data_IF_008712832559
#
_entry.id   IF_008712832559
#
_cell.length_a   1.000
_cell.length_b   1.000
_cell.length_c   1.000
_cell.angle_alpha   90.00
_cell.angle_beta   90.00
_cell.angle_gamma   90.00
#
_symmetry.space_group_name_H-M   'P 1'
#
loop_
_entity.id
_entity.type
_entity.pdbx_description
1 polymer ?
#
# COMPACT_ATOMS: atom_id res chain seq x y z
N UNK A 1 10.53 -5.43 28.74
CA UNK A 1 10.14 -4.64 28.52
C UNK A 1 10.63 -4.01 27.16
N UNK A 2 9.51 -4.32 26.13
CA UNK A 2 9.77 -3.97 24.30
C UNK A 2 9.51 -2.25 24.20
N UNK A 3 10.52 -2.02 23.66
CA UNK A 3 10.84 -0.43 23.07
C UNK A 3 9.82 -0.28 22.55
N UNK A 4 8.84 0.48 22.62
CA UNK A 4 7.92 0.92 21.33
C UNK A 4 8.23 1.88 20.42
N UNK A 5 8.77 0.72 19.56
CA UNK A 5 9.09 1.25 17.86
C UNK A 5 8.43 2.52 17.66
N UNK A 6 8.97 3.78 17.75
CA UNK A 6 8.60 4.80 17.36
C UNK A 6 8.09 4.84 16.02
N UNK A 7 6.74 5.46 15.44
CA UNK A 7 6.20 5.38 14.50
C UNK A 7 6.69 6.50 13.32
N UNK A 8 7.88 5.95 12.64
CA UNK A 8 8.78 6.63 11.87
C UNK A 8 7.55 7.00 10.60
N UNK A 9 6.90 6.47 10.10
CA UNK A 9 5.56 6.24 9.80
C UNK A 9 4.94 8.22 9.71
N UNK A 10 4.70 8.26 10.69
CA UNK A 10 3.99 9.47 11.70
C UNK A 10 5.02 10.85 10.50
N UNK A 11 6.48 10.65 11.35
CA UNK A 11 7.70 11.35 11.65
C UNK A 11 7.54 12.27 9.79
N UNK A 12 7.32 10.98 9.09
CA UNK A 12 7.82 11.39 7.52
C UNK A 12 6.53 12.60 6.86
N UNK A 13 5.52 12.31 7.26
CA UNK A 13 4.07 13.13 6.77
C UNK A 13 4.49 14.47 7.34
N UNK A 14 5.46 15.08 8.34
CA UNK A 14 5.48 16.45 9.09
C UNK A 14 6.48 16.85 8.43
N UNK A 15 7.42 16.52 7.91
CA UNK A 15 8.50 16.80 7.61
C UNK A 15 8.73 17.63 6.22
N UNK A 16 8.78 19.38 6.57
CA UNK A 16 8.69 20.10 5.09
C UNK A 16 10.07 19.97 5.35
N UNK A 17 11.20 19.42 4.10
CA UNK A 17 12.38 19.00 4.15
C UNK A 17 12.54 20.28 3.05
N UNK A 18 13.04 21.64 3.00
CA UNK A 18 13.70 22.10 2.22
C UNK A 18 15.18 21.65 1.90
N UNK A 19 15.43 20.38 0.53
CA UNK A 19 16.89 19.73 0.39
C UNK A 19 17.20 20.79 -0.62
N UNK A 20 18.45 20.79 -0.20
CA UNK A 20 19.46 21.30 -1.04
C UNK A 20 20.16 20.16 -1.43
N UNK A 21 20.53 20.32 -2.96
CA UNK A 21 20.80 18.83 -3.46
C UNK A 21 22.65 19.44 -2.76
N UNK A 22 22.88 17.92 -2.29
CA UNK A 22 24.25 17.80 -2.32
C UNK A 22 24.20 16.49 -2.95
N UNK A 23 25.36 16.94 -3.75
CA UNK A 23 25.83 15.58 -4.27
C UNK A 23 26.14 13.96 -3.65
N UNK A 24 25.37 13.25 -3.60
CA UNK A 24 25.60 11.89 -2.52
C UNK A 24 27.26 10.90 -3.38
N UNK A 25 27.99 10.97 -2.28
CA UNK A 25 29.03 10.22 -2.63
C UNK A 25 28.76 8.57 -3.03
N UNK A 26 29.76 7.78 -3.55
CA UNK A 26 30.01 6.87 -4.46
C UNK A 26 29.23 5.57 -3.08
N UNK A 27 29.91 5.68 -1.49
CA UNK A 27 29.56 4.85 -0.72
C UNK A 27 28.26 5.00 -0.53
N UNK A 28 27.64 6.18 -0.13
CA UNK A 28 26.30 6.34 0.12
C UNK A 28 25.38 5.83 -1.16
N UNK A 29 25.79 5.99 -2.24
CA UNK A 29 24.92 5.43 -3.69
C UNK A 29 24.71 3.79 -3.49
N UNK A 30 26.08 3.66 -3.24
CA UNK A 30 25.60 1.77 -3.21
C UNK A 30 25.05 1.43 -1.82
N UNK A 31 25.00 1.80 -0.58
CA UNK A 31 24.42 1.70 0.26
C UNK A 31 23.08 2.68 0.43
N UNK A 32 22.22 3.13 -0.35
CA UNK A 32 20.96 3.04 -0.73
C UNK A 32 20.56 1.88 -1.78
N UNK A 33 21.22 2.03 -2.83
CA UNK A 33 21.19 0.26 -3.52
C UNK A 33 20.69 -0.85 -2.98
N UNK A 34 21.64 -1.22 -1.71
CA UNK A 34 21.79 -2.29 -1.08
C UNK A 34 20.62 -1.85 -0.29
N UNK A 35 20.18 -0.96 0.57
CA UNK A 35 18.53 -0.88 1.49
C UNK A 35 17.78 -0.90 0.13
N UNK A 36 17.46 -0.66 -0.71
CA UNK A 36 16.62 -0.91 -2.01
C UNK A 36 16.38 -1.97 -2.23
N UNK A 37 16.96 -3.28 -2.67
CA UNK A 37 17.20 -4.43 -2.91
C UNK A 37 16.79 -5.00 -1.58
N UNK A 38 16.93 -4.49 -0.40
CA UNK A 38 16.47 -5.29 0.43
C UNK A 38 14.91 -4.88 1.33
N UNK A 39 14.76 -3.78 0.82
CA UNK A 39 13.46 -3.48 0.71
C UNK A 39 12.33 -4.00 -0.35
N UNK A 40 12.69 -4.34 -1.21
CA UNK A 40 12.22 -4.81 -2.26
C UNK A 40 12.17 -6.52 -1.72
N UNK A 41 13.05 -7.13 -1.33
CA UNK A 41 13.28 -8.01 -0.20
C UNK A 41 12.16 -8.71 0.81
N UNK A 42 12.08 -7.58 1.49
CA UNK A 42 10.99 -7.53 2.88
C UNK A 42 9.41 -7.58 1.88
N UNK A 43 9.26 -6.68 0.60
CA UNK A 43 8.24 -6.75 0.30
C UNK A 43 8.01 -8.09 -0.36
N UNK A 44 8.80 -8.99 -1.00
CA UNK A 44 8.42 -10.26 -1.25
C UNK A 44 8.03 -11.46 -0.42
N UNK A 45 8.70 -11.43 0.76
CA UNK A 45 8.97 -12.00 2.46
C UNK A 45 7.08 -11.45 2.45
N UNK A 46 6.62 -10.55 2.36
CA UNK A 46 5.90 -10.66 2.90
C UNK A 46 4.37 -10.59 2.37
N UNK A 47 4.75 -10.73 0.75
CA UNK A 47 4.02 -11.28 -0.05
C UNK A 47 3.69 -13.08 -0.07
N UNK A 48 4.75 -13.48 0.20
CA UNK A 48 4.94 -15.09 0.53
C UNK A 48 3.92 -15.61 1.59
N UNK A 49 3.88 -14.62 2.84
CA UNK A 49 3.41 -14.76 4.06
C UNK A 49 2.02 -14.76 3.82
N UNK A 50 1.40 -13.68 3.13
CA UNK A 50 0.08 -13.94 2.80
C UNK A 50 -0.22 -15.15 1.51
N UNK A 51 0.55 -15.06 0.84
CA UNK A 51 0.23 -16.63 -0.24
C UNK A 51 0.25 -17.62 0.60
N UNK A 52 1.10 -18.14 1.64
CA UNK A 52 1.00 -19.11 2.48
C UNK A 52 0.05 -18.90 3.96
N UNK A 53 -0.15 -18.27 4.12
CA UNK A 53 -1.41 -18.08 5.21
C UNK A 53 -2.83 -17.92 4.62
N UNK A 54 -3.27 -17.66 3.27
CA UNK A 54 -4.15 -18.00 2.84
C UNK A 54 -4.21 -19.47 2.24
N UNK A 55 -3.45 -20.50 1.72
CA UNK A 55 -3.35 -21.78 1.73
C UNK A 55 -3.23 -22.63 3.20
N UNK A 56 -2.70 -22.15 3.81
CA UNK A 56 -3.09 -22.73 5.29
C UNK A 56 -4.44 -22.65 5.68
N UNK A 57 -5.14 -21.31 5.78
CA UNK A 57 -6.14 -20.84 6.51
C UNK A 57 -7.58 -21.60 5.42
N UNK A 58 -7.04 -22.01 3.98
CA UNK A 58 -8.06 -22.34 2.96
C UNK A 58 -8.24 -24.16 3.22
N UNK A 59 -7.17 -24.76 3.44
CA UNK A 59 -7.04 -25.99 4.22
C UNK A 59 -8.02 -26.39 5.63
N UNK A 60 -7.87 -25.21 6.49
CA UNK A 60 -8.23 -25.30 7.58
C UNK A 60 -9.92 -24.62 7.51
N UNK A 61 -11.08 -23.81 6.73
CA UNK A 61 -11.70 -23.17 7.56
C UNK A 61 -12.16 -22.77 5.66
N UNK A 62 -11.54 -23.46 4.56
CA UNK A 62 -12.17 -23.00 3.41
C UNK A 62 -11.97 -21.13 2.46
N UNK A 63 -12.10 -21.68 1.20
CA UNK A 63 -11.51 -20.35 0.34
C UNK A 63 -12.25 -19.17 0.88
N UNK A 64 -13.91 -19.02 1.36
CA UNK A 64 -14.69 -18.17 1.37
C UNK A 64 -13.78 -17.85 2.83
N UNK A 65 -14.27 -18.17 3.76
CA UNK A 65 -13.63 -17.84 5.20
C UNK A 65 -12.24 -17.09 5.46
N UNK A 66 -11.38 -18.31 4.49
CA UNK A 66 -9.91 -17.60 4.67
C UNK A 66 -9.85 -16.24 4.47
N UNK A 67 -10.55 -16.28 2.62
CA UNK A 67 -10.21 -14.86 2.28
C UNK A 67 -10.94 -13.79 3.24
N UNK A 68 -12.34 -14.20 3.84
CA UNK A 68 -12.72 -12.89 4.63
C UNK A 68 -11.97 -12.42 5.94
N UNK A 69 -11.48 -13.84 6.36
CA UNK A 69 -10.45 -13.60 7.47
C UNK A 69 -9.34 -12.79 7.11
N UNK A 70 -8.41 -12.75 6.37
CA UNK A 70 -7.42 -11.90 6.09
C UNK A 70 -8.05 -10.65 5.64
N UNK A 71 -8.91 -10.53 4.97
CA UNK A 71 -9.17 -9.11 4.89
C UNK A 71 -9.72 -8.32 6.13
N UNK A 72 -10.21 -8.63 6.66
CA UNK A 72 -10.41 -8.34 8.34
C UNK A 72 -9.52 -8.10 8.82
N UNK A 73 -8.43 -8.86 8.70
CA UNK A 73 -7.24 -8.44 9.15
C UNK A 73 -6.12 -7.40 8.70
N UNK A 74 -6.24 -7.44 7.54
CA UNK A 74 -5.51 -6.43 6.56
C UNK A 74 -5.88 -5.10 6.87
N UNK A 75 -7.37 -5.25 7.10
CA UNK A 75 -8.43 -4.07 6.59
C UNK A 75 -7.64 -3.35 8.07
N UNK A 76 -8.23 -4.25 8.94
CA UNK A 76 -7.72 -3.08 10.75
C UNK A 76 -5.93 -3.02 10.42
N UNK A 77 -5.30 -3.56 9.98
CA UNK A 77 -3.84 -3.12 9.97
C UNK A 77 -3.89 -1.88 9.23
N UNK A 78 -4.59 -1.22 7.97
CA UNK A 78 -4.61 -0.48 7.75
C UNK A 78 -5.30 0.72 8.37
N UNK A 79 -6.72 0.45 9.35
CA UNK A 79 -6.98 1.54 10.44
C UNK A 79 -5.78 1.75 11.34
N UNK A 80 -4.89 1.36 11.79
CA UNK A 80 -4.38 1.30 12.62
C UNK A 80 -3.17 2.19 12.17
N UNK A 81 -2.81 2.16 10.80
CA UNK A 81 -1.87 2.94 10.30
C UNK A 81 -2.67 4.72 9.69
N UNK A 82 -3.81 4.50 9.52
CA UNK A 82 -4.80 5.57 9.11
C UNK A 82 -4.32 6.39 10.99
N UNK A 83 -4.99 5.87 11.98
CA UNK A 83 -4.73 6.10 13.07
C UNK A 83 -3.71 6.96 13.65
N UNK A 84 -2.09 6.31 12.84
CA UNK A 84 -1.15 6.87 13.34
C UNK A 84 -0.73 8.28 12.12
N UNK A 85 -1.07 7.73 11.35
CA UNK A 85 -0.36 8.79 10.29
C UNK A 85 -1.72 9.62 9.62
N UNK A 86 -2.96 10.08 9.35
CA UNK A 86 -3.71 10.15 9.13
C UNK A 86 -4.65 10.67 10.05
N UNK A 87 -4.67 11.18 11.20
CA UNK A 87 -5.81 11.65 12.28
C UNK A 87 -5.74 13.23 12.01
N UNK A 88 -4.65 13.38 11.25
CA UNK A 88 -4.88 15.05 11.38
C UNK A 88 -5.77 15.23 10.00
N UNK A 89 -6.19 14.37 9.26
CA UNK A 89 -6.85 14.90 7.83
C UNK A 89 -8.67 14.63 8.10
N UNK A 90 -9.44 15.40 7.76
CA UNK A 90 -11.01 15.37 7.73
C UNK A 90 -11.14 14.75 6.26
N UNK A 91 -12.99 14.81 6.21
CA UNK A 91 -13.78 13.47 5.41
C UNK A 91 -13.90 14.60 3.94
N UNK A 92 -13.19 15.83 3.85
CA UNK A 92 -13.31 16.41 3.20
C UNK A 92 -11.14 16.81 2.58
N UNK A 93 -10.56 16.13 2.55
CA UNK A 93 -9.21 16.60 2.50
C UNK A 93 -8.82 15.51 1.59
N UNK A 94 -9.48 15.32 0.67
CA UNK A 94 -9.42 13.71 -0.19
C UNK A 94 -7.82 14.27 -0.86
N UNK A 95 -7.78 15.04 -1.93
CA UNK A 95 -6.41 15.49 -2.16
C UNK A 95 -5.22 15.77 -0.96
N UNK A 96 -5.33 16.03 0.18
CA UNK A 96 -4.41 16.49 0.85
C UNK A 96 -4.13 14.96 1.61
N UNK A 97 -5.05 13.68 1.54
CA UNK A 97 -4.68 12.52 2.33
C UNK A 97 -3.65 11.92 1.42
N UNK A 98 -4.17 12.17 -0.13
CA UNK A 98 -3.83 11.68 -1.46
C UNK A 98 -2.18 11.82 -1.32
N UNK A 99 -2.35 13.31 -0.90
CA UNK A 99 -0.82 13.37 -1.09
C UNK A 99 -0.09 12.95 -0.58
N UNK A 100 -0.08 13.02 0.93
CA UNK A 100 0.38 12.00 2.32
C UNK A 100 0.74 10.98 2.20
N UNK A 101 -0.06 9.88 1.15
CA UNK A 101 0.02 8.74 0.82
C UNK A 101 0.94 8.41 -0.12
N UNK A 102 1.56 9.47 -0.99
CA UNK A 102 2.53 9.18 -2.17
C UNK A 102 3.68 9.91 -1.59
N UNK A 103 3.58 10.12 -0.59
CA UNK A 103 4.83 11.01 -0.02
C UNK A 103 5.38 9.97 0.91
N UNK A 104 4.94 9.31 1.44
CA UNK A 104 5.40 7.72 2.08
C UNK A 104 5.28 6.73 1.53
N UNK A 105 5.15 6.94 0.18
CA UNK A 105 5.77 5.59 -0.79
C UNK A 105 6.97 4.95 -0.82
N UNK A 106 7.50 3.70 -0.55
CA UNK A 106 8.84 3.24 0.01
C UNK A 106 9.82 3.02 -1.50
N UNK A 107 10.76 3.47 -1.30
CA UNK A 107 11.39 3.89 -2.11
C UNK A 107 11.49 5.44 -2.84
N UNK A 108 10.82 6.35 -2.37
CA UNK A 108 10.92 7.51 -2.95
C UNK A 108 9.84 7.24 -4.46
N UNK A 109 8.43 6.00 -4.09
CA UNK A 109 7.50 5.58 -5.02
C UNK A 109 7.81 4.51 -6.00
N UNK A 110 9.65 4.40 -6.23
CA UNK A 110 9.61 3.52 -7.03
C UNK A 110 9.24 1.89 -7.34
N UNK A 111 8.96 1.16 -5.78
CA UNK A 111 8.18 0.22 -5.29
C UNK A 111 6.66 0.54 -6.13
N UNK A 112 6.66 1.67 -6.11
CA UNK A 112 4.61 1.25 -6.51
C UNK A 112 4.66 2.38 -7.63
N UNK A 113 5.41 2.60 -8.92
CA UNK A 113 5.32 3.14 -9.65
C UNK A 113 3.51 3.56 -9.85
N UNK A 114 3.53 5.22 -9.99
CA UNK A 114 1.81 5.20 -10.15
C UNK A 114 1.53 6.34 -10.93
N UNK A 115 0.62 6.59 -11.72
CA UNK A 115 0.07 7.48 -12.39
C UNK A 115 -0.85 8.43 -11.84
N UNK A 116 -0.71 9.75 -11.50
CA UNK A 116 -2.02 10.03 -10.56
C UNK A 116 -2.54 11.39 -10.79
N UNK A 117 -4.35 11.06 -11.18
CA UNK A 117 -5.00 12.52 -11.61
C UNK A 117 -5.61 13.09 -10.12
N UNK A 118 -5.17 14.54 -10.43
CA UNK A 118 -5.55 15.52 -9.45
C UNK A 118 -6.88 16.37 -9.57
N UNK A 119 -7.85 16.47 -8.70
CA UNK A 119 -8.73 17.61 -8.94
C UNK A 119 -8.83 18.31 -7.45
N UNK A 120 -9.71 19.86 -7.63
CA UNK A 120 -10.16 20.17 -6.72
C UNK A 120 -10.29 19.39 -5.38
N UNK A 121 -11.47 18.62 -5.10
CA UNK A 121 -12.51 17.80 -4.36
C UNK A 121 -11.68 15.96 -4.31
N UNK A 122 -10.76 15.94 -5.36
CA UNK A 122 -10.63 13.96 -5.75
C UNK A 122 -9.19 13.84 -6.09
N UNK A 123 -8.62 12.93 -6.47
CA UNK A 123 -7.24 12.65 -6.27
C UNK A 123 -7.54 10.53 -6.97
N UNK A 124 -6.71 10.37 -7.74
CA UNK A 124 -6.87 8.60 -8.27
C UNK A 124 -5.57 8.71 -8.51
N UNK A 125 -4.97 7.39 -8.55
CA UNK A 125 -3.93 6.62 -8.44
C UNK A 125 -4.23 5.21 -9.47
N UNK A 126 -3.89 5.46 -10.86
CA UNK A 126 -3.47 3.92 -11.12
C UNK A 126 -2.04 3.70 -11.24
N UNK A 127 -2.09 2.59 -10.43
CA UNK A 127 -0.57 1.85 -9.95
C UNK A 127 -0.25 0.55 -11.03
N UNK A 128 0.93 1.36 -11.65
CA UNK A 128 1.56 0.51 -12.71
C UNK A 128 2.24 -0.97 -12.15
N UNK A 129 2.66 -0.62 -11.38
CA UNK A 129 3.63 -2.30 -10.79
C UNK A 129 3.14 -2.44 -8.99
N UNK A 130 3.20 -3.60 -8.63
CA UNK A 130 2.94 -3.35 -7.21
C UNK A 130 3.51 -5.39 -6.83
N UNK A 131 4.75 -5.02 -6.21
CA UNK A 131 5.99 -5.56 -5.87
C UNK A 131 5.37 -6.92 -5.33
N UNK A 132 4.08 -6.90 -4.27
CA UNK A 132 3.82 -8.45 -3.93
C UNK A 132 2.83 -8.93 -5.15
N UNK A 133 2.17 -8.36 -5.96
CA UNK A 133 1.72 -8.80 -7.54
C UNK A 133 3.27 -9.91 -8.20
N UNK A 134 3.81 -9.07 -8.08
CA UNK A 134 5.22 -9.47 -9.21
C UNK A 134 5.69 -10.57 -8.44
N UNK A 135 5.87 -10.62 -7.37
CA UNK A 135 6.35 -11.83 -6.19
C UNK A 135 5.56 -12.88 -6.27
N UNK A 136 3.96 -13.21 -6.35
CA UNK A 136 3.22 -13.96 -6.68
C UNK A 136 3.32 -14.98 -7.84
N UNK A 137 3.19 -13.68 -9.31
CA UNK A 137 3.82 -14.09 -10.25
C UNK A 137 4.73 -14.83 -10.34
N UNK A 138 5.84 -14.17 -9.63
CA UNK A 138 7.29 -15.08 -10.13
C UNK A 138 7.17 -16.59 -9.64
N UNK A 139 6.26 -16.70 -8.10
CA UNK A 139 5.86 -17.61 -7.15
C UNK A 139 5.13 -19.01 -7.90
N UNK A 140 4.88 -18.44 -9.22
CA UNK A 140 3.67 -19.40 -10.09
C UNK A 140 1.83 -19.57 -10.08
N UNK A 141 1.62 -18.51 -8.86
CA UNK A 141 0.09 -17.95 -8.45
C UNK A 141 -0.30 -17.99 -9.66
N UNK A 142 -1.75 -19.27 -9.62
CA UNK A 142 -2.67 -19.23 -10.70
C UNK A 142 -3.80 -17.74 -10.61
N UNK A 143 -4.33 -17.04 -11.70
CA UNK A 143 -4.58 -16.31 -11.83
C UNK A 143 -5.86 -15.77 -10.79
N UNK A 144 -6.98 -16.89 -10.24
CA UNK A 144 -7.97 -16.91 -9.73
C UNK A 144 -7.15 -16.69 -8.00
N UNK A 145 -6.08 -17.25 -7.94
CA UNK A 145 -5.80 -16.68 -6.54
C UNK A 145 -5.06 -15.82 -6.18
N UNK A 146 -4.18 -15.38 -7.40
CA UNK A 146 -3.66 -13.78 -7.65
C UNK A 146 -4.65 -12.48 -7.48
N UNK A 147 -6.21 -12.80 -8.02
CA UNK A 147 -6.76 -11.57 -7.71
C UNK A 147 -7.39 -12.07 -6.71
N UNK A 148 -7.49 -13.11 -5.56
CA UNK A 148 -7.41 -13.29 -4.32
C UNK A 148 -6.34 -12.64 -3.49
N UNK A 149 -5.75 -13.22 -3.36
CA UNK A 149 -4.63 -12.02 -3.27
C UNK A 149 -4.05 -10.88 -2.88
N UNK A 150 -4.52 -9.98 -4.61
CA UNK A 150 -4.97 -8.66 -4.45
C UNK A 150 -5.81 -8.50 -4.03
N UNK A 151 -7.17 -8.99 -3.91
CA UNK A 151 -8.27 -8.44 -3.13
C UNK A 151 -8.01 -8.07 -1.61
N UNK A 152 -7.46 -9.26 -0.88
CA UNK A 152 -6.67 -9.57 0.39
C UNK A 152 -5.34 -8.36 0.68
N UNK A 153 -4.70 -7.93 -0.27
CA UNK A 153 -3.67 -7.23 -0.23
C UNK A 153 -3.92 -5.15 0.03
N UNK A 154 -5.34 -5.10 -1.07
CA UNK A 154 -5.69 -3.87 -1.30
C UNK A 154 -7.19 -3.62 0.04
N UNK A 155 -7.17 -5.02 0.66
CA UNK A 155 -8.10 -4.22 1.87
C UNK A 155 -7.29 -3.51 2.82
N UNK A 156 -5.93 -2.92 2.65
CA UNK A 156 -5.13 -2.10 3.55
C UNK A 156 -5.72 -0.96 3.15
N UNK A 157 -5.60 -0.38 1.81
CA UNK A 157 -5.85 0.55 1.40
C UNK A 157 -7.58 1.31 1.67
N UNK A 158 -8.44 0.24 1.92
CA UNK A 158 -10.18 0.40 2.29
C UNK A 158 -9.69 1.27 3.52
N UNK A 159 -9.29 0.07 4.68
CA UNK A 159 -9.12 0.07 6.12
C UNK A 159 -8.35 1.24 6.17
N UNK A 160 -7.44 1.82 5.59
CA UNK A 160 -6.32 3.19 5.46
C UNK A 160 -7.38 4.36 5.40
N UNK A 161 -8.08 4.65 4.04
CA UNK A 161 -9.31 5.76 3.72
C UNK A 161 -10.00 5.63 4.48
N UNK A 162 -10.96 4.76 4.22
CA UNK A 162 -12.44 4.96 4.83
C UNK A 162 -12.17 5.46 6.22
N UNK A 163 -11.33 4.97 6.83
CA UNK A 163 -10.66 5.89 8.63
C UNK A 163 -10.86 7.07 8.42
N UNK A 164 -10.49 7.61 7.35
CA UNK A 164 -10.28 8.93 7.36
C UNK A 164 -11.61 9.96 7.41
N UNK A 165 -12.98 9.33 6.38
CA UNK A 165 -13.84 9.16 5.81
C UNK A 165 -14.33 10.10 5.01
N UNK A 166 -13.16 10.02 4.44
CA UNK A 166 -13.00 10.28 2.47
C UNK A 166 -13.81 8.99 1.83
N UNK A 167 -14.62 9.43 0.63
CA UNK A 167 -15.02 8.75 -0.28
C UNK A 167 -14.14 7.76 -0.80
N UNK A 168 -13.45 6.45 -0.32
CA UNK A 168 -12.75 5.92 -1.33
C UNK A 168 -13.19 4.69 -2.24
N UNK A 169 -12.82 4.27 -3.04
CA UNK A 169 -13.27 3.80 -4.09
C UNK A 169 -11.68 2.61 -4.72
N UNK A 170 -11.93 1.32 -5.17
CA UNK A 170 -10.43 0.89 -5.39
C UNK A 170 -11.47 -0.24 -6.35
N UNK A 171 -10.58 -0.69 -7.02
CA UNK A 171 -10.32 -1.77 -8.18
C UNK A 171 -9.09 -2.65 -8.47
N UNK A 172 -9.06 -3.63 -7.87
CA UNK A 172 -7.71 -4.21 -7.60
C UNK A 172 -7.37 -5.06 -8.73
N UNK A 173 -6.47 -5.88 -9.03
CA UNK A 173 -6.08 -6.62 -10.30
C UNK A 173 -7.05 -7.90 -10.12
N UNK A 174 -7.45 -7.88 -11.48
CA UNK A 174 -8.17 -9.33 -11.72
C UNK A 174 -7.51 -9.55 -13.33
N UNK A 175 -7.80 -10.74 -13.90
CA UNK A 175 -7.43 -11.26 -15.17
C UNK A 175 -8.22 -10.28 -16.11
N UNK A 176 -8.06 -9.67 -16.99
CA UNK A 176 -8.38 -8.60 -17.75
C UNK A 176 -8.37 -7.52 -18.11
N UNK A 177 -7.58 -7.05 -16.49
CA UNK A 177 -7.58 -5.96 -16.33
C UNK A 177 -6.93 -4.38 -16.91
N UNK A 178 -6.29 -4.91 -17.59
CA UNK A 178 -5.90 -4.13 -18.45
C UNK A 178 -4.03 -3.74 -17.90
N UNK A 179 -3.70 -2.64 -18.57
CA UNK A 179 -2.12 -2.67 -17.76
C UNK A 179 -2.01 -2.11 -17.04
N UNK A 180 -1.05 -2.23 -16.11
CA UNK A 180 -1.21 -1.96 -14.24
C UNK A 180 -1.72 -3.04 -13.46
N UNK A 181 -1.93 -2.56 -12.26
CA UNK A 181 -2.02 -3.52 -11.38
C UNK A 181 -3.45 -2.29 -10.54
N UNK A 182 -3.46 -1.83 -9.24
CA UNK A 182 -4.70 -1.40 -9.59
C UNK A 182 -5.29 0.22 -9.03
N UNK A 183 -6.50 0.40 -9.34
CA UNK A 183 -6.81 1.66 -9.39
C UNK A 183 -7.43 2.19 -8.59
N UNK A 184 -7.05 3.53 -7.42
CA UNK A 184 -7.59 4.00 -6.13
C UNK A 184 -8.38 5.37 -6.91
N UNK A 185 -8.97 5.87 -5.98
CA UNK A 185 -9.68 7.10 -6.12
C UNK A 185 -10.29 7.20 -5.02
N UNK A 186 -10.11 8.79 -4.18
CA UNK A 186 -10.30 9.52 -3.09
C UNK A 186 -11.44 10.72 -3.57
N UNK A 187 -12.08 10.67 -2.90
CA UNK A 187 -13.21 12.06 -3.10
C UNK A 187 -13.52 12.37 -1.86
N UNK A 188 -13.94 13.62 -1.73
CA UNK A 188 -14.64 14.74 -0.63
C UNK A 188 -15.60 13.88 -0.28
N UNK A 189 -15.50 13.74 1.29
CA UNK A 189 -17.49 13.08 1.46
C UNK A 189 -18.48 14.20 1.12
N UNK A 190 -18.32 15.34 0.48
CA UNK A 190 -19.27 16.40 0.36
C UNK A 190 -19.42 17.00 -0.57
N UNK A 191 -18.85 16.35 -1.68
CA UNK A 191 -18.64 16.98 -3.24
C UNK A 191 -19.61 15.86 -3.88
#
# INVERSE_FOLDING_TARGET
>A
MIPQSGNRFADKIMAKHHHQDVPMNDSEAARAEKLSRELDSAFRNRADLYRLLLDELTAEIGPEQAEAVMIRTIEKRGREVAAAAFAGFGPNDAPAIGEAFLAVSPDGGRMYPTDVERGPDHIAFRVRRCPLKDAWIEAGVGEEKLATLCRIAGAFDRGLFEATGVRFANVTWTPGHGPGCCHIALTNRDA
#
